data_IF_173758839757
#
_entry.id   IF_173758839757
#
_cell.length_a   1.000
_cell.length_b   1.000
_cell.length_c   1.000
_cell.angle_alpha   90.00
_cell.angle_beta   90.00
_cell.angle_gamma   90.00
#
_symmetry.space_group_name_H-M   'P 1'
#
loop_
_entity.id
_entity.type
_entity.pdbx_description
1 polymer ?
#
# COMPACT_ATOMS: atom_id res chain seq x y z
N UNK A 1 5.38 -14.07 37.26
CA UNK A 1 5.38 -12.60 37.26
C UNK A 1 4.54 -11.98 35.94
N UNK A 2 3.53 -11.04 35.74
CA UNK A 2 3.08 -10.35 34.69
C UNK A 2 3.91 -9.88 33.85
N UNK A 3 4.36 -10.15 32.75
CA UNK A 3 5.09 -9.35 31.39
C UNK A 3 5.01 -8.02 31.66
N UNK A 4 6.00 -7.01 30.61
CA UNK A 4 5.47 -5.77 30.62
C UNK A 4 5.09 -5.75 29.75
N UNK A 5 5.21 -6.69 28.42
CA UNK A 5 4.22 -7.06 27.06
C UNK A 5 2.33 -7.23 27.62
N UNK A 6 2.20 -7.99 28.57
CA UNK A 6 0.81 -8.31 29.31
C UNK A 6 0.60 -6.88 29.78
N UNK A 7 0.83 -6.21 30.53
CA UNK A 7 0.92 -4.91 30.25
C UNK A 7 0.28 -3.83 30.09
N UNK A 8 1.03 -3.58 28.65
CA UNK A 8 0.84 -2.87 28.23
C UNK A 8 -0.55 -3.22 27.17
N UNK A 9 -0.63 -4.14 26.59
CA UNK A 9 -1.77 -4.68 26.27
C UNK A 9 -2.90 -4.27 26.91
N UNK A 10 -3.17 -4.81 28.15
CA UNK A 10 -4.25 -4.98 29.78
C UNK A 10 -4.29 -3.15 29.27
N UNK A 11 -3.16 -2.08 29.36
CA UNK A 11 -3.67 -1.09 29.00
C UNK A 11 -4.21 -0.54 27.69
N UNK A 12 -4.12 -0.91 26.43
CA UNK A 12 -4.64 -0.71 25.17
C UNK A 12 -5.75 -1.31 24.98
N UNK A 13 -6.39 -2.76 26.03
CA UNK A 13 -7.40 -2.95 25.92
C UNK A 13 -8.88 -2.71 26.31
N UNK A 14 -8.16 -1.78 27.81
CA UNK A 14 -8.93 -0.49 28.68
C UNK A 14 -8.88 0.82 27.99
N UNK A 15 -8.20 0.99 27.08
CA UNK A 15 -8.52 2.56 26.76
C UNK A 15 -8.51 2.62 25.41
N UNK A 16 -8.41 2.13 24.28
CA UNK A 16 -8.46 1.54 23.00
C UNK A 16 -9.59 0.91 22.88
N UNK A 17 -10.26 2.07 21.28
CA UNK A 17 -10.47 1.19 20.97
C UNK A 17 -11.10 -0.34 20.24
N UNK A 18 -12.49 -1.28 20.23
CA UNK A 18 -11.68 -2.43 19.87
C UNK A 18 -11.73 -2.87 18.26
N UNK A 19 -11.55 -1.70 17.45
CA UNK A 19 -11.30 -1.89 15.79
C UNK A 19 -10.41 -2.93 15.34
N UNK A 20 -9.10 -3.12 15.81
CA UNK A 20 -8.40 -4.33 15.98
C UNK A 20 -8.37 -5.55 17.06
N UNK A 21 -7.64 -6.81 16.41
CA UNK A 21 -7.34 -7.65 16.82
C UNK A 21 -6.15 -8.07 16.69
N UNK A 22 -5.08 -7.69 17.67
CA UNK A 22 -3.67 -7.86 17.30
C UNK A 22 -2.83 -9.22 17.59
N UNK A 23 -1.77 -9.71 16.94
CA UNK A 23 -1.48 -10.67 17.76
C UNK A 23 -0.97 -10.24 19.29
N UNK A 24 -0.70 -11.12 20.00
CA UNK A 24 -0.68 -10.70 21.64
C UNK A 24 1.25 -11.12 21.64
N UNK A 25 1.67 -9.52 20.99
CA UNK A 25 2.66 -9.01 21.74
C UNK A 25 3.13 -7.60 21.32
N UNK A 26 3.89 -7.03 21.88
CA UNK A 26 4.39 -5.45 21.98
C UNK A 26 5.38 -4.97 21.59
N UNK A 27 5.87 -4.25 20.54
CA UNK A 27 7.28 -3.52 20.11
C UNK A 27 7.53 -2.48 20.91
N UNK A 28 8.52 -2.62 21.08
CA UNK A 28 9.92 -1.52 21.75
C UNK A 28 11.06 -0.75 20.89
N UNK A 29 11.71 -1.99 20.25
CA UNK A 29 12.53 -1.13 19.41
C UNK A 29 12.52 -1.77 17.87
N UNK A 30 12.74 -1.33 16.99
CA UNK A 30 12.84 -1.63 16.09
C UNK A 30 13.86 -1.26 14.58
N UNK A 31 14.76 -2.18 14.01
CA UNK A 31 16.40 -1.84 13.25
C UNK A 31 16.27 -2.68 12.18
N UNK A 32 16.00 -2.01 10.81
CA UNK A 32 16.35 -3.09 9.62
C UNK A 32 15.18 -3.65 9.33
N UNK A 33 15.64 -5.64 9.33
CA UNK A 33 14.47 -6.33 8.99
C UNK A 33 13.69 -6.79 10.92
N UNK A 34 14.61 -6.23 11.69
CA UNK A 34 13.98 -6.77 13.25
C UNK A 34 13.19 -5.91 14.37
N UNK A 35 12.88 -6.68 15.22
CA UNK A 35 11.69 -5.84 15.84
C UNK A 35 12.19 -6.58 17.13
N UNK A 36 11.95 -5.78 18.31
CA UNK A 36 11.72 -6.17 19.75
C UNK A 36 10.88 -6.24 20.53
N UNK A 37 10.59 -6.89 21.22
CA UNK A 37 9.38 -6.46 22.60
C UNK A 37 10.16 -6.02 23.68
N UNK A 38 9.48 -5.67 24.67
CA UNK A 38 10.31 -4.83 25.98
C UNK A 38 11.26 -6.36 27.27
N UNK A 39 10.54 -7.60 26.50
CA UNK A 39 11.27 -8.56 27.10
C UNK A 39 12.47 -8.65 26.58
N UNK A 40 12.99 -8.23 25.73
CA UNK A 40 13.96 -8.87 24.77
C UNK A 40 14.27 -9.57 23.82
N UNK A 41 13.20 -10.44 23.23
CA UNK A 41 13.02 -11.17 22.58
C UNK A 41 12.69 -10.91 21.30
N UNK A 42 13.62 -11.00 20.47
CA UNK A 42 13.82 -10.61 19.29
C UNK A 42 13.18 -11.24 17.91
N UNK A 43 12.28 -10.38 16.68
CA UNK A 43 11.56 -10.93 15.84
C UNK A 43 12.02 -10.55 14.69
N UNK A 44 12.00 -11.19 13.01
CA UNK A 44 11.62 -10.61 11.61
C UNK A 44 10.72 -10.26 11.64
N UNK A 45 10.25 -8.95 10.87
CA UNK A 45 8.95 -8.13 10.75
C UNK A 45 9.04 -9.09 9.45
N UNK A 46 8.16 -9.89 8.72
CA UNK A 46 7.69 -9.96 7.66
C UNK A 46 6.20 -9.47 6.95
N UNK A 47 6.36 -8.36 7.85
CA UNK A 47 5.27 -7.62 7.58
C UNK A 47 5.16 -6.46 6.75
N UNK A 48 6.22 -5.92 7.59
CA UNK A 48 6.68 -4.22 7.06
C UNK A 48 5.96 -3.13 7.26
N UNK A 49 5.12 -3.45 8.49
CA UNK A 49 4.15 -2.07 8.80
C UNK A 49 3.02 -2.63 7.65
N UNK A 50 2.49 -3.53 6.82
CA UNK A 50 1.59 -3.46 5.87
C UNK A 50 2.52 -3.09 4.71
N UNK A 51 3.78 -3.34 4.21
CA UNK A 51 4.32 -2.49 3.38
C UNK A 51 5.00 -0.83 2.95
N UNK A 52 5.33 -0.40 4.56
CA UNK A 52 5.14 0.83 4.77
C UNK A 52 6.85 1.24 5.13
N UNK A 53 7.70 0.32 5.81
CA UNK A 53 9.17 -0.01 5.79
C UNK A 53 9.71 -0.46 4.84
N UNK A 54 9.58 -0.40 3.53
CA UNK A 54 10.39 -0.84 2.24
C UNK A 54 11.76 -0.92 2.67
N UNK A 55 12.30 0.27 3.07
CA UNK A 55 13.91 1.03 3.43
C UNK A 55 14.47 -0.01 4.73
N UNK A 56 13.21 -0.94 5.40
CA UNK A 56 13.47 -1.26 6.49
C UNK A 56 13.73 -0.32 7.85
N UNK A 57 13.29 -0.70 9.05
CA UNK A 57 12.71 -0.17 10.45
C UNK A 57 13.68 1.02 10.61
N UNK A 58 13.85 1.99 10.87
CA UNK A 58 14.58 3.37 11.33
C UNK A 58 15.68 3.32 10.54
N UNK A 59 15.40 3.59 8.94
CA UNK A 59 16.42 3.39 7.89
C UNK A 59 17.27 4.86 8.30
N UNK A 60 19.03 4.73 8.65
CA UNK A 60 19.78 5.77 9.48
C UNK A 60 19.73 7.12 8.35
N UNK A 61 19.88 6.92 7.16
CA UNK A 61 19.38 8.33 6.11
C UNK A 61 17.94 8.92 6.20
N UNK A 62 17.05 8.10 6.41
CA UNK A 62 15.22 8.63 6.54
C UNK A 62 15.52 9.55 8.43
N UNK A 63 16.17 9.20 8.61
CA UNK A 63 15.48 9.56 10.70
C UNK A 63 16.89 10.63 10.82
N UNK A 64 18.16 10.32 9.98
CA UNK A 64 18.86 11.97 9.68
C UNK A 64 18.14 12.93 9.04
N UNK A 65 17.40 13.13 8.18
CA UNK A 65 16.31 13.45 7.34
C UNK A 65 15.56 14.38 8.34
N UNK A 66 14.52 13.19 8.90
CA UNK A 66 13.93 13.67 9.97
C UNK A 66 13.95 14.48 10.80
N UNK A 67 15.66 14.14 11.52
CA UNK A 67 16.36 15.27 12.73
C UNK A 67 16.87 16.08 12.05
N UNK A 68 17.13 16.10 10.98
CA UNK A 68 17.28 17.08 10.45
C UNK A 68 16.64 18.33 10.35
N UNK A 69 15.41 18.02 9.65
CA UNK A 69 14.60 19.11 8.95
C UNK A 69 13.46 19.65 9.89
N UNK A 70 13.22 18.88 11.28
CA UNK A 70 12.75 18.83 12.38
C UNK A 70 13.68 20.18 13.65
N UNK A 71 15.01 20.39 13.09
CA UNK A 71 15.76 21.23 14.16
C UNK A 71 15.60 22.58 13.04
N UNK A 72 15.09 22.75 12.08
CA UNK A 72 14.26 23.58 10.88
C UNK A 72 13.00 24.42 11.36
N UNK A 73 12.56 23.73 10.44
CA UNK A 73 10.72 23.96 10.33
C UNK A 73 9.89 22.82 10.15
N UNK A 74 8.58 22.43 10.66
CA UNK A 74 8.18 21.20 10.41
C UNK A 74 7.06 21.21 9.84
N UNK A 75 5.99 22.31 9.91
CA UNK A 75 4.89 22.79 9.73
C UNK A 75 4.83 24.60 9.46
N UNK A 76 4.28 24.71 7.70
CA UNK A 76 3.77 26.02 7.06
C UNK A 76 2.68 25.59 7.49
N UNK A 77 1.74 26.32 7.06
CA UNK A 77 0.69 26.18 6.58
C UNK A 77 0.92 26.38 4.73
N UNK A 78 0.19 25.66 4.17
CA UNK A 78 -0.67 25.49 2.47
C UNK A 78 -0.48 27.13 2.27
N UNK A 79 -0.76 28.21 3.01
CA UNK A 79 -0.94 29.56 2.92
C UNK A 79 0.43 30.40 2.61
N UNK A 80 2.02 29.58 2.79
CA UNK A 80 2.92 30.09 2.88
C UNK A 80 3.74 28.72 2.00
N UNK A 81 4.50 29.13 1.37
CA UNK A 81 5.68 28.51 1.06
C UNK A 81 6.51 27.72 1.43
N UNK A 82 7.60 26.49 1.32
CA UNK A 82 8.12 26.24 1.98
C UNK A 82 9.04 25.57 1.26
N UNK A 83 10.91 25.74 1.80
CA UNK A 83 11.74 25.05 0.61
C UNK A 83 11.82 23.40 0.68
N UNK A 84 11.31 22.81 0.96
CA UNK A 84 11.14 21.57 0.78
C UNK A 84 9.83 20.93 -0.14
N UNK A 85 8.83 21.34 -0.40
CA UNK A 85 7.92 20.78 -0.96
C UNK A 85 7.97 20.95 -2.33
N UNK A 86 8.77 22.06 -2.86
CA UNK A 86 9.21 22.50 -4.22
C UNK A 86 10.19 21.13 -4.63
N UNK A 87 11.05 21.33 -4.13
CA UNK A 87 12.17 19.53 -4.45
C UNK A 87 11.27 18.23 -4.65
N UNK A 88 10.43 18.21 -3.54
CA UNK A 88 9.55 16.93 -3.33
C UNK A 88 9.13 16.88 -4.61
N UNK A 89 7.99 17.79 -5.03
CA UNK A 89 7.48 17.43 -6.46
C UNK A 89 8.03 17.12 -7.60
N UNK A 90 9.27 18.03 -8.07
CA UNK A 90 10.11 17.41 -8.88
C UNK A 90 10.54 16.29 -8.70
N UNK A 91 11.16 15.65 -7.32
CA UNK A 91 11.69 14.40 -7.30
C UNK A 91 10.21 13.23 -7.55
N UNK A 92 9.51 13.01 -6.97
CA UNK A 92 8.01 12.70 -7.35
C UNK A 92 7.63 12.81 -8.60
N UNK A 93 7.48 13.61 -9.45
CA UNK A 93 6.91 13.97 -10.93
C UNK A 93 8.52 13.23 -11.62
N UNK A 94 9.36 13.61 -11.44
CA UNK A 94 10.44 12.62 -12.09
C UNK A 94 10.43 11.09 -12.50
N UNK A 95 10.07 10.62 -10.97
CA UNK A 95 9.80 9.07 -10.39
C UNK A 95 8.75 8.69 -11.09
N UNK A 96 7.31 9.11 -11.18
CA UNK A 96 6.12 8.83 -12.08
C UNK A 96 6.34 8.90 -13.76
N UNK A 97 6.96 10.07 -14.04
CA UNK A 97 7.08 10.83 -15.50
C UNK A 97 5.88 11.61 -15.47
N UNK A 98 5.19 11.91 -14.58
CA UNK A 98 4.68 12.71 -14.79
C UNK A 98 4.53 14.52 -13.92
N UNK A 99 3.70 14.90 -14.85
CA UNK A 99 3.90 16.27 -14.46
C UNK A 99 3.57 17.86 -13.38
N UNK A 100 2.24 16.29 -12.63
CA UNK A 100 2.42 17.68 -10.97
C UNK A 100 1.47 16.60 -10.40
N UNK A 101 1.69 16.73 -8.87
CA UNK A 101 1.23 16.02 -8.03
C UNK A 101 0.74 16.61 -6.71
N UNK A 102 0.02 16.08 -6.05
CA UNK A 102 -0.49 16.68 -5.01
C UNK A 102 -0.47 15.86 -3.65
N UNK A 103 0.39 16.32 -2.61
CA UNK A 103 0.38 15.60 -1.58
C UNK A 103 -0.60 15.60 -0.65
N UNK A 104 -0.43 14.71 0.08
CA UNK A 104 -1.77 14.18 1.25
C UNK A 104 -1.11 13.28 2.36
N UNK A 105 -1.68 12.83 3.43
CA UNK A 105 -1.15 12.32 4.30
C UNK A 105 -0.88 11.04 4.79
N UNK A 106 -2.34 10.26 4.54
CA UNK A 106 -2.65 9.22 4.61
C UNK A 106 -3.17 8.05 2.78
N UNK A 107 -3.19 6.72 2.97
CA UNK A 107 -3.50 6.52 1.88
C UNK A 107 -4.49 6.81 1.55
N UNK A 108 -5.69 6.82 2.10
CA UNK A 108 -7.23 7.28 2.07
C UNK A 108 -7.65 8.43 2.02
N UNK A 109 -6.71 9.47 2.27
CA UNK A 109 -6.84 11.12 1.72
C UNK A 109 -6.67 10.91 0.19
N UNK A 110 -5.32 10.01 0.05
CA UNK A 110 -4.72 10.37 -1.54
C UNK A 110 -5.63 9.43 -2.69
N UNK A 111 -6.80 8.71 -1.82
CA UNK A 111 -7.46 7.89 -2.75
C UNK A 111 -9.30 8.78 -2.74
N UNK A 112 -9.23 9.50 -1.85
CA UNK A 112 -10.32 10.68 -1.62
C UNK A 112 -10.03 12.12 -3.02
N UNK A 113 -8.51 12.31 -2.81
CA UNK A 113 -8.00 12.95 -3.78
C UNK A 113 -8.01 12.54 -5.25
N UNK A 114 -7.84 11.50 -5.57
CA UNK A 114 -8.17 10.74 -7.03
C UNK A 114 -9.29 10.83 -7.30
N UNK A 115 -10.58 9.87 -6.05
CA UNK A 115 -11.70 10.22 -6.62
C UNK A 115 -12.08 11.63 -7.38
N UNK A 116 -12.01 12.65 -6.48
CA UNK A 116 -12.91 14.37 -6.60
C UNK A 116 -12.02 14.62 -7.67
N UNK A 117 -10.85 14.10 -7.96
CA UNK A 117 -9.94 14.85 -9.49
C UNK A 117 -10.94 13.35 -10.15
N UNK A 118 -11.29 12.58 -10.39
CA UNK A 118 -11.68 11.88 -11.82
C UNK A 118 -13.10 12.68 -11.60
N UNK A 119 -13.95 12.60 -10.83
CA UNK A 119 -15.29 13.02 -10.92
C UNK A 119 -15.06 14.65 -11.81
N UNK A 120 -13.94 15.62 -10.84
CA UNK A 120 -14.17 16.73 -11.60
C UNK A 120 -13.98 17.10 -13.01
N UNK A 121 -13.15 16.38 -13.29
CA UNK A 121 -12.26 16.13 -14.58
C UNK A 121 -13.29 15.32 -15.66
N UNK A 122 -14.65 14.78 -15.09
CA UNK A 122 -15.39 13.84 -15.70
C UNK A 122 -16.81 15.09 -16.04
N UNK A 123 -16.82 15.81 -15.00
CA UNK A 123 -17.83 17.06 -16.22
C UNK A 123 -17.08 18.29 -16.52
N UNK A 124 -16.19 18.39 -16.15
CA UNK A 124 -15.33 19.82 -16.58
C UNK A 124 -14.67 19.66 -17.94
N UNK A 125 -14.00 17.94 -18.16
CA UNK A 125 -13.28 17.95 -19.14
C UNK A 125 -14.13 17.04 -20.10
N UNK A 126 -14.95 16.18 -19.71
CA UNK A 126 -15.29 14.76 -20.68
C UNK A 126 -16.41 15.30 -20.75
N UNK A 127 -17.49 16.22 -20.34
CA UNK A 127 -18.70 17.04 -20.37
C UNK A 127 -20.05 15.56 -19.94
N UNK A 128 -19.65 14.70 -18.81
CA UNK A 128 -20.63 14.06 -18.28
C UNK A 128 -21.35 14.98 -16.91
N UNK A 129 -22.62 14.87 -17.50
CA UNK A 129 -23.72 15.45 -16.71
C UNK A 129 -23.63 15.79 -15.18
N UNK A 130 -23.72 16.75 -14.07
CA UNK A 130 -24.19 17.15 -13.63
C UNK A 130 -24.37 16.02 -11.83
N UNK A 131 -23.59 15.20 -11.53
CA UNK A 131 -23.42 14.37 -9.97
C UNK A 131 -23.66 12.99 -10.86
N UNK A 132 -23.53 12.63 -12.15
CA UNK A 132 -23.96 11.59 -12.92
C UNK A 132 -22.65 10.95 -13.44
N UNK A 133 -21.44 10.97 -12.74
CA UNK A 133 -20.15 10.55 -12.44
C UNK A 133 -20.15 9.35 -11.74
N UNK A 134 -19.63 8.13 -12.65
CA UNK A 134 -19.26 6.91 -12.12
C UNK A 134 -17.73 6.28 -12.15
N UNK A 135 -17.45 6.00 -11.02
CA UNK A 135 -16.34 5.43 -10.69
C UNK A 135 -16.51 3.66 -10.86
N UNK A 136 -15.61 2.94 -11.63
CA UNK A 136 -15.34 1.68 -11.46
C UNK A 136 -14.44 1.02 -10.72
N UNK A 137 -14.60 0.14 -9.82
CA UNK A 137 -13.92 -0.18 -9.00
C UNK A 137 -14.25 -2.50 -8.81
N UNK A 138 -13.20 -2.72 -8.22
CA UNK A 138 -12.44 -4.18 -8.17
C UNK A 138 -13.58 -5.16 -7.15
N UNK A 139 -14.13 -5.81 -7.41
CA UNK A 139 -14.61 -6.88 -5.96
C UNK A 139 -13.11 -7.37 -4.80
N UNK A 140 -13.28 -6.99 -3.32
CA UNK A 140 -12.31 -7.18 -2.78
C UNK A 140 -10.95 -6.21 -2.96
N UNK A 141 -11.24 -4.79 -3.20
CA UNK A 141 -10.74 -3.84 -3.34
C UNK A 141 -10.54 -3.46 -1.83
N UNK A 142 -9.22 -2.74 -1.06
CA UNK A 142 -9.15 -1.87 -0.33
C UNK A 142 -8.48 -0.71 -0.23
N UNK A 143 -9.30 0.47 -0.21
CA UNK A 143 -8.89 1.73 -0.62
C UNK A 143 -8.73 2.74 0.48
N UNK A 144 -9.12 2.44 1.82
CA UNK A 144 -9.02 2.82 3.31
C UNK A 144 -10.26 2.33 3.47
N UNK A 145 -10.26 3.69 4.83
CA UNK A 145 -11.49 3.73 5.93
C UNK A 145 -12.33 5.19 5.85
N UNK A 146 -12.38 5.89 5.01
CA UNK A 146 -12.77 7.22 5.21
C UNK A 146 -14.68 6.40 4.47
N UNK A 147 -15.09 7.47 4.62
CA UNK A 147 -16.67 7.07 3.64
C UNK A 147 -16.76 6.66 2.39
N UNK A 148 -15.82 7.57 1.44
CA UNK A 148 -15.72 7.57 -0.02
C UNK A 148 -15.46 5.78 0.09
N UNK A 149 -14.20 5.63 0.91
CA UNK A 149 -13.49 4.27 0.39
C UNK A 149 -14.23 3.09 1.13
N UNK A 150 -14.50 3.35 2.33
CA UNK A 150 -15.92 2.04 2.45
C UNK A 150 -16.73 2.05 1.12
N UNK A 151 -17.04 3.20 0.94
CA UNK A 151 -18.61 3.44 -0.49
C UNK A 151 -17.92 2.56 -1.38
N UNK A 152 -16.87 2.50 -1.71
CA UNK A 152 -15.78 1.43 -2.72
C UNK A 152 -15.94 0.06 -2.41
N UNK A 153 -15.64 -0.33 -1.45
CA UNK A 153 -15.66 -1.75 -0.57
C UNK A 153 -17.02 -2.81 -0.61
N UNK A 154 -16.38 -4.01 -1.36
CA UNK A 154 -17.07 -5.40 -1.60
C UNK A 154 -17.41 -6.02 -0.42
N UNK A 155 -16.34 -5.91 0.82
CA UNK A 155 -16.36 -6.25 1.95
C UNK A 155 -18.02 -5.67 2.60
N UNK A 156 -18.95 -6.72 3.37
CA UNK A 156 -19.70 -6.07 4.12
C UNK A 156 -19.51 -5.55 5.14
N UNK A 157 -18.37 -6.11 6.13
CA UNK A 157 -18.07 -5.95 7.59
C UNK A 157 -17.34 -4.61 7.60
N UNK A 158 -17.19 -3.82 6.53
CA UNK A 158 -16.30 -2.39 6.02
C UNK A 158 -17.46 -1.69 6.07
N UNK A 159 -18.76 -1.67 5.72
CA UNK A 159 -19.67 -0.61 5.27
C UNK A 159 -20.60 -1.06 6.31
N UNK A 160 -21.24 -1.89 7.04
CA UNK A 160 -22.23 -1.96 8.06
C UNK A 160 -22.36 -1.15 9.26
N UNK A 161 -23.52 -0.33 9.10
CA UNK A 161 -23.74 1.15 9.94
C UNK A 161 -23.34 2.35 9.43
N UNK A 162 -22.36 2.56 8.25
CA UNK A 162 -22.09 3.36 8.84
C UNK A 162 -22.47 4.20 7.01
N UNK A 163 -23.94 3.71 6.44
CA UNK A 163 -24.62 4.90 5.64
C UNK A 163 -25.45 5.74 6.05
N UNK A 164 -26.14 6.75 4.92
CA UNK A 164 -26.08 6.22 3.75
C UNK A 164 -24.81 6.82 3.19
N UNK A 165 -24.15 5.46 2.00
CA UNK A 165 -22.86 5.63 1.14
C UNK A 165 -22.61 6.46 -0.12
N UNK A 166 -21.81 6.66 -0.46
CA UNK A 166 -21.45 7.19 -1.71
C UNK A 166 -22.00 6.22 -2.83
N UNK A 167 -22.60 7.30 -3.88
CA UNK A 167 -23.02 6.92 -5.11
C UNK A 167 -22.16 6.42 -6.08
N UNK A 168 -22.45 6.37 -7.04
CA UNK A 168 -21.71 6.29 -8.37
C UNK A 168 -20.81 5.35 -8.80
N UNK A 169 -20.83 4.33 -7.74
CA UNK A 169 -19.71 3.56 -7.41
C UNK A 169 -20.37 1.97 -8.57
N UNK A 170 -19.20 1.41 -9.42
CA UNK A 170 -19.75 0.20 -9.80
C UNK A 170 -18.53 -0.81 -8.96
N UNK A 171 -19.01 -2.27 -8.94
CA UNK A 171 -17.70 -2.72 -8.59
C UNK A 171 -17.87 -4.10 -9.29
N UNK A 172 -17.12 -4.67 -9.95
CA UNK A 172 -16.62 -5.74 -11.17
C UNK A 172 -16.00 -6.71 -10.48
N UNK A 173 -16.15 -7.81 -10.97
CA UNK A 173 -15.00 -9.02 -10.55
C UNK A 173 -13.41 -8.55 -11.12
N UNK A 174 -12.73 -8.78 -10.24
CA UNK A 174 -11.58 -8.49 -10.10
C UNK A 174 -10.63 -9.28 -11.19
N UNK A 175 -9.93 -8.69 -11.74
CA UNK A 175 -8.81 -9.40 -13.08
C UNK A 175 -9.83 -9.69 -14.43
N UNK A 176 -10.70 -9.57 -14.48
CA UNK A 176 -11.96 -9.68 -15.76
C UNK A 176 -12.41 -8.28 -16.68
N UNK A 177 -11.73 -8.75 -17.40
CA UNK A 177 -11.64 -7.54 -18.66
C UNK A 177 -13.06 -7.14 -19.49
N UNK A 178 -13.76 -8.37 -19.40
CA UNK A 178 -14.95 -8.25 -20.46
C UNK A 178 -16.33 -7.39 -19.15
N UNK A 179 -16.13 -7.65 -18.21
CA UNK A 179 -17.02 -7.04 -16.89
C UNK A 179 -16.38 -5.69 -16.89
N UNK A 180 -15.10 -5.30 -17.28
CA UNK A 180 -15.07 -3.80 -17.15
C UNK A 180 -15.08 -3.08 -18.55
N UNK A 181 -15.01 -3.90 -20.11
CA UNK A 181 -15.73 -3.43 -20.97
C UNK A 181 -17.10 -2.84 -20.87
N UNK A 182 -18.10 -4.16 -20.33
CA UNK A 182 -19.39 -3.80 -20.08
C UNK A 182 -20.09 -2.60 -18.75
N UNK A 183 -19.15 -2.47 -18.07
CA UNK A 183 -19.51 -1.62 -16.97
C UNK A 183 -19.40 -0.19 -17.18
N UNK A 184 -18.32 0.04 -18.16
CA UNK A 184 -18.40 1.54 -19.11
C UNK A 184 -19.05 1.91 -19.35
N UNK A 185 -19.64 3.45 -19.36
CA UNK A 185 -20.85 4.15 -20.30
C UNK A 185 -20.58 5.84 -20.39
N UNK A 186 -21.24 6.27 -21.09
CA UNK A 186 -20.44 7.78 -21.11
C UNK A 186 -20.59 8.42 -19.55
N UNK A 187 -21.10 7.98 -18.82
CA UNK A 187 -20.94 8.37 -17.54
C UNK A 187 -19.64 8.11 -16.67
N UNK A 188 -18.97 7.02 -16.83
CA UNK A 188 -17.87 6.79 -16.22
C UNK A 188 -16.25 7.78 -16.70
N UNK A 189 -16.28 8.00 -15.15
CA UNK A 189 -14.70 8.59 -14.98
C UNK A 189 -13.97 8.23 -15.15
N UNK A 190 -13.56 7.18 -14.16
CA UNK A 190 -12.58 6.61 -13.87
C UNK A 190 -12.48 5.04 -13.77
N UNK A 191 -11.65 4.30 -13.81
CA UNK A 191 -11.23 2.86 -13.05
C UNK A 191 -10.19 2.97 -12.25
N UNK A 192 -10.57 2.72 -10.72
CA UNK A 192 -9.84 2.58 -10.02
C UNK A 192 -9.33 1.26 -9.64
N UNK A 193 -8.18 0.98 -9.59
CA UNK A 193 -7.71 -0.63 -9.61
C UNK A 193 -6.26 -0.83 -8.75
N UNK A 194 -6.05 -1.98 -7.44
CA UNK A 194 -5.16 -1.98 -6.98
C UNK A 194 -4.60 -3.18 -8.36
N UNK A 195 -2.74 -2.91 -8.65
CA UNK A 195 -2.15 -3.83 -9.68
C UNK A 195 -2.08 -5.20 -9.02
N UNK A 196 -1.94 -5.10 -7.99
CA UNK A 196 -2.22 -6.27 -7.13
C UNK A 196 -3.06 -6.56 -6.21
N UNK A 197 -4.14 -6.99 -5.79
CA UNK A 197 -4.38 -6.59 -4.49
C UNK A 197 -3.86 -7.31 -3.36
N UNK A 198 -3.89 -6.06 -2.45
CA UNK A 198 -3.07 -6.63 -1.19
C UNK A 198 -4.24 -7.40 -0.28
N UNK A 199 -5.14 -6.45 0.13
CA UNK A 199 -5.74 -7.25 1.34
C UNK A 199 -6.48 -7.84 1.31
N UNK A 200 -6.95 -7.65 -0.45
CA UNK A 200 -7.40 -9.97 -0.95
C UNK A 200 -7.19 -10.84 -0.48
N UNK A 201 -5.68 -11.32 -0.06
CA UNK A 201 -4.38 -12.40 -0.25
C UNK A 201 -3.90 -12.21 -1.12
N UNK A 202 -2.96 -11.38 -1.58
CA UNK A 202 -1.76 -10.83 -2.73
C UNK A 202 -2.55 -11.14 -3.91
N UNK A 203 -3.96 -10.96 -4.22
CA UNK A 203 -4.23 -11.89 -5.47
C UNK A 203 -3.57 -10.67 -7.12
N UNK A 204 -2.61 -12.01 -8.04
CA UNK A 204 -2.32 -11.18 -8.90
C UNK A 204 -3.12 -11.00 -10.07
N UNK A 205 -3.38 -10.79 -10.93
CA UNK A 205 -4.12 -10.28 -12.09
C UNK A 205 -4.27 -11.34 -13.03
N UNK A 206 -5.49 -12.19 -13.88
CA UNK A 206 -4.44 -12.66 -15.22
C UNK A 206 -3.43 -11.59 -15.87
N UNK A 207 -2.06 -12.32 -16.20
CA UNK A 207 -1.53 -11.46 -17.38
C UNK A 207 -2.00 -10.73 -18.30
N UNK A 208 -1.80 -9.47 -18.49
CA UNK A 208 -2.04 -8.50 -19.51
C UNK A 208 -3.60 -8.23 -19.73
N UNK A 209 -4.01 -8.41 -18.10
CA UNK A 209 -4.91 -7.69 -17.61
C UNK A 209 -4.94 -6.11 -17.54
N UNK A 210 -3.44 -5.50 -16.99
CA UNK A 210 -3.66 -4.45 -16.32
C UNK A 210 -3.43 -3.50 -17.81
N UNK A 211 -2.73 -4.53 -18.53
CA UNK A 211 -2.66 -3.17 -19.92
C UNK A 211 -3.79 -3.09 -20.97
N UNK A 212 -4.12 -4.89 -20.86
CA UNK A 212 -5.91 -4.68 -21.60
C UNK A 212 -6.94 -3.55 -21.14
N UNK A 213 -7.05 -3.41 -19.78
CA UNK A 213 -7.84 -2.80 -18.80
C UNK A 213 -7.39 -1.18 -18.97
N UNK A 214 -6.01 -0.65 -19.18
CA UNK A 214 -5.41 0.68 -19.77
C UNK A 214 -6.48 0.92 -21.00
N UNK A 215 -5.68 -0.12 -21.77
CA UNK A 215 -6.46 0.08 -23.51
C UNK A 215 -7.49 0.49 -23.11
N UNK A 216 -8.82 -0.38 -22.56
CA UNK A 216 -10.33 -0.25 -23.00
C UNK A 216 -10.61 1.12 -22.09
N UNK A 217 -9.48 1.41 -21.13
CA UNK A 217 -10.11 3.03 -20.52
C UNK A 217 -9.46 4.04 -21.37
N UNK A 218 -8.15 3.86 -22.15
CA UNK A 218 -7.97 5.12 -23.20
C UNK A 218 -8.83 5.16 -24.31
N UNK A 219 -9.73 3.88 -24.54
CA UNK A 219 -10.71 3.69 -25.64
C UNK A 219 -11.42 4.75 -26.00
N UNK A 220 -11.93 4.52 -24.40
CA UNK A 220 -13.48 5.06 -23.63
C UNK A 220 -13.18 6.39 -23.08
N UNK A 221 -12.05 7.20 -23.26
CA UNK A 221 -11.93 8.07 -22.51
C UNK A 221 -12.23 8.14 -21.27
N UNK A 222 -11.89 7.10 -20.30
CA UNK A 222 -11.86 7.18 -19.19
C UNK A 222 -10.76 6.85 -18.09
N UNK A 223 -10.33 7.81 -17.12
CA UNK A 223 -8.74 7.77 -16.44
C UNK A 223 -9.02 6.33 -15.66
N UNK A 224 -7.36 5.28 -16.12
CA UNK A 224 -7.03 4.87 -15.21
C UNK A 224 -6.45 5.07 -14.10
N UNK A 225 -6.82 4.42 -12.99
CA UNK A 225 -6.35 5.11 -11.70
C UNK A 225 -5.45 3.56 -11.25
N UNK A 226 -4.05 3.81 -10.34
CA UNK A 226 -3.52 2.93 -10.43
C UNK A 226 -3.35 3.25 -8.60
N UNK A 227 -4.00 2.36 -7.58
CA UNK A 227 -3.73 2.07 -6.16
C UNK A 227 -2.55 1.61 -6.25
N UNK A 228 -1.18 2.23 -6.05
CA UNK A 228 0.36 1.56 -5.61
C UNK A 228 0.41 2.23 -4.67
N UNK A 229 -0.30 1.93 -3.69
CA UNK A 229 -0.11 2.14 -1.91
C UNK A 229 0.58 1.41 -1.36
N UNK A 230 0.48 0.20 -1.82
CA UNK A 230 0.69 -1.04 -1.32
C UNK A 230 2.18 -1.69 -2.31
N UNK A 231 1.75 -1.34 -3.71
CA UNK A 231 2.69 -2.45 -4.37
C UNK A 231 3.53 -1.79 -5.34
N UNK A 232 3.63 -0.51 -5.04
CA UNK A 232 4.80 0.55 -5.38
C UNK A 232 5.96 0.20 -4.62
N UNK A 233 6.67 1.77 -5.09
CA UNK A 233 8.07 1.94 -4.73
C UNK A 233 8.72 0.68 -4.26
N UNK A 234 9.33 -0.17 -5.23
CA UNK A 234 9.91 -1.78 -5.30
C UNK A 234 9.93 -3.10 -4.80
N UNK A 235 8.00 -2.91 -4.18
CA UNK A 235 7.93 -3.59 -3.34
C UNK A 235 7.63 -5.32 -4.16
N UNK A 236 6.83 -5.12 -5.53
CA UNK A 236 6.66 -5.80 -6.11
C UNK A 236 7.59 -6.06 -7.22
N UNK A 237 9.36 -5.89 -7.03
CA UNK A 237 10.39 -6.15 -7.93
C UNK A 237 10.36 -5.33 -8.92
N UNK A 238 9.57 -4.51 -8.96
CA UNK A 238 9.50 -3.10 -9.89
C UNK A 238 9.23 -1.65 -9.48
N UNK A 239 9.53 -1.04 -9.92
CA UNK A 239 9.66 0.42 -9.02
C UNK A 239 7.96 0.97 -8.67
N UNK A 240 7.23 0.63 -9.82
CA UNK A 240 5.82 0.43 -9.79
C UNK A 240 5.23 -1.08 -10.42
N UNK A 241 4.21 -1.82 -9.82
CA UNK A 241 3.98 -2.76 -10.06
C UNK A 241 2.88 -2.71 -11.30
N UNK A 242 2.20 -1.40 -12.00
CA UNK A 242 2.07 -1.43 -13.35
C UNK A 242 3.40 -1.56 -14.54
N UNK A 243 4.36 -1.60 -13.97
CA UNK A 243 5.77 -1.56 -14.95
C UNK A 243 5.79 -3.00 -15.06
N UNK A 244 5.04 -4.24 -14.99
CA UNK A 244 5.18 -5.50 -15.20
C UNK A 244 4.45 -5.96 -16.55
N UNK A 245 3.56 -4.83 -16.87
CA UNK A 245 2.98 -4.89 -18.22
C UNK A 245 2.95 -3.99 -18.74
N UNK A 246 4.09 -2.86 -18.57
CA UNK A 246 4.64 -1.52 -18.97
C UNK A 246 3.30 -0.82 -19.50
N UNK A 247 2.78 -0.32 -18.36
CA UNK A 247 2.03 0.88 -17.92
C UNK A 247 1.98 1.56 -17.46
N UNK A 248 2.19 3.07 -17.93
CA UNK A 248 1.68 3.89 -17.02
C UNK A 248 0.45 4.56 -16.95
N UNK A 249 -0.53 4.75 -15.76
CA UNK A 249 -1.42 5.11 -15.56
C UNK A 249 -2.15 6.54 -15.48
N UNK A 250 -2.76 6.67 -15.95
CA UNK A 250 -3.14 8.29 -16.08
C UNK A 250 -2.97 8.80 -14.35
N UNK A 251 -3.07 8.18 -13.58
CA UNK A 251 -3.35 8.73 -12.28
C UNK A 251 -2.45 7.43 -11.21
N UNK A 252 -1.52 8.32 -10.64
CA UNK A 252 -0.64 7.16 -9.65
C UNK A 252 -1.15 7.51 -8.41
N UNK A 253 -1.92 6.54 -7.32
CA UNK A 253 -1.65 7.09 -6.03
C UNK A 253 -0.81 6.26 -5.02
N UNK A 254 0.07 7.16 -4.29
CA UNK A 254 1.15 6.79 -3.58
C UNK A 254 0.89 7.17 -1.97
N UNK A 255 1.91 6.12 -1.13
CA UNK A 255 1.77 6.55 0.20
C UNK A 255 2.20 5.16 0.86
N UNK A 256 2.13 5.14 2.08
CA UNK A 256 2.70 3.78 2.96
C UNK A 256 4.63 4.39 2.60
N UNK A 257 5.49 3.37 1.94
CA UNK A 257 6.74 3.24 2.00
C UNK A 257 7.24 4.82 1.53
N UNK A 258 6.24 5.52 0.50
CA UNK A 258 6.45 7.36 0.59
C UNK A 258 7.38 7.58 1.51
N UNK A 259 6.62 7.40 2.93
CA UNK A 259 7.18 8.34 3.86
C UNK A 259 8.23 7.14 4.52
N UNK A 260 8.75 6.03 4.01
CA UNK A 260 9.75 5.00 5.01
C UNK A 260 9.19 4.47 6.22
N UNK A 261 8.10 4.66 6.57
CA UNK A 261 7.18 4.31 7.55
C UNK A 261 7.41 5.44 9.03
N UNK A 262 8.14 6.36 8.68
CA UNK A 262 9.44 7.47 9.92
C UNK A 262 7.53 8.39 10.02
N UNK A 263 7.37 9.04 8.69
CA UNK A 263 6.16 9.86 8.78
C UNK A 263 5.00 9.77 7.62
N UNK A 264 3.78 9.44 7.81
CA UNK A 264 2.44 9.66 7.11
C UNK A 264 2.52 10.34 5.73
N UNK A 265 2.84 10.38 4.67
CA UNK A 265 2.73 11.05 3.53
C UNK A 265 2.05 10.07 2.49
N UNK A 266 1.07 10.94 1.62
CA UNK A 266 1.04 10.27 0.32
C UNK A 266 0.69 11.54 -0.51
N UNK A 267 0.31 10.74 -1.70
CA UNK A 267 0.32 11.73 -2.98
C UNK A 267 -0.65 11.24 -4.34
N UNK A 268 -1.37 12.07 -5.11
CA UNK A 268 -2.12 11.41 -6.30
C UNK A 268 -0.95 12.30 -7.50
N UNK A 269 -0.61 11.80 -8.40
CA UNK A 269 0.29 11.89 -9.06
C UNK A 269 -0.39 11.73 -11.35
N UNK A 270 -0.21 13.00 -11.38
CA UNK A 270 -1.29 12.73 -12.84
C UNK A 270 -0.88 14.25 -14.03
N UNK A 271 -1.08 13.98 -15.13
CA UNK A 271 -0.60 15.34 -16.07
C UNK A 271 -1.15 16.09 -15.97
N UNK A 272 -1.55 17.62 -16.25
CA UNK A 272 -1.94 18.95 -15.97
C UNK A 272 -2.98 18.75 -16.74
N UNK A 273 -3.65 18.31 -17.88
CA UNK A 273 -4.45 17.66 -17.93
C UNK A 273 -5.86 17.04 -17.16
N UNK A 274 -5.15 16.22 -16.41
CA UNK A 274 -6.09 15.72 -15.05
C UNK A 274 -6.51 16.35 -14.15
N UNK A 275 -4.71 17.10 -13.15
CA UNK A 275 -4.75 17.87 -12.14
C UNK A 275 -5.08 19.24 -12.04
N UNK A 276 -4.85 19.79 -13.26
CA UNK A 276 -5.07 21.55 -13.12
C UNK A 276 -6.94 21.86 -12.76
N UNK A 277 -7.84 20.50 -12.99
CA UNK A 277 -8.93 20.84 -12.35
C UNK A 277 -8.91 21.47 -11.12
N UNK A 278 -8.15 21.23 -9.88
CA UNK A 278 -8.07 22.00 -9.10
C UNK A 278 -7.71 23.12 -8.84
N UNK A 279 -8.80 23.72 -8.95
CA UNK A 279 -8.19 25.34 -8.57
C UNK A 279 -7.93 26.04 -7.15
N UNK A 280 -6.95 26.74 -7.02
CA UNK A 280 -6.89 27.11 -5.43
C UNK A 280 -8.14 27.62 -4.62
N UNK A 281 -8.04 26.75 -3.44
CA UNK A 281 -9.51 26.87 -2.56
C UNK A 281 -10.31 25.54 -2.75
N UNK A 282 -10.31 25.04 -3.67
CA UNK A 282 -10.97 23.47 -4.16
C UNK A 282 -10.75 22.69 -3.47
N UNK A 283 -9.61 22.45 -3.17
CA UNK A 283 -8.76 21.45 -2.13
C UNK A 283 -7.84 21.78 -1.52
N UNK A 284 -7.55 20.77 0.04
CA UNK A 284 -6.39 21.32 0.75
C UNK A 284 -6.41 20.55 1.73
N UNK A 285 -5.41 20.55 2.71
CA UNK A 285 -4.78 19.52 4.17
C UNK A 285 -3.88 20.62 5.07
N UNK A 286 -4.14 20.23 6.24
CA UNK A 286 -3.35 21.10 7.00
C UNK A 286 -1.94 21.14 6.92
N UNK A 287 -1.33 19.38 7.37
CA UNK A 287 -0.36 18.80 7.23
C UNK A 287 0.02 18.17 5.44
N UNK A 288 -0.94 18.51 4.33
CA UNK A 288 -0.78 17.93 3.32
C UNK A 288 0.89 18.66 2.83
N UNK A 289 1.92 18.08 2.51
CA UNK A 289 2.88 18.76 1.92
C UNK A 289 3.79 19.57 2.85
N UNK A 290 3.50 19.16 4.66
CA UNK A 290 4.09 20.30 5.31
C UNK A 290 5.92 19.65 4.95
N UNK A 291 6.87 20.31 5.56
CA UNK A 291 8.42 20.34 4.95
C UNK A 291 8.95 19.03 5.81
N UNK A 292 8.54 18.64 6.82
CA UNK A 292 8.97 17.35 7.59
C UNK A 292 8.79 16.29 6.60
N UNK A 293 7.51 16.63 6.54
CA UNK A 293 6.76 15.11 5.40
C UNK A 293 8.14 14.74 4.40
N UNK A 294 7.82 15.95 3.50
CA UNK A 294 8.65 16.45 2.38
C UNK A 294 10.01 15.98 2.13
N UNK A 295 11.40 16.59 3.50
CA UNK A 295 12.66 16.05 3.27
C UNK A 295 12.52 14.45 3.64
N UNK A 296 11.53 14.05 4.63
CA UNK A 296 11.40 12.36 4.68
C UNK A 296 11.16 11.66 3.55
N UNK A 297 10.10 11.72 2.69
CA UNK A 297 9.76 11.36 1.67
C UNK A 297 10.97 11.09 0.30
N UNK A 298 11.67 12.35 0.36
CA UNK A 298 13.04 12.60 -0.20
C UNK A 298 13.90 11.56 0.04
N UNK A 299 14.38 11.68 1.42
CA UNK A 299 15.14 10.34 1.32
C UNK A 299 14.74 9.18 1.55
N UNK A 300 13.68 9.17 2.03
CA UNK A 300 12.92 7.74 1.56
C UNK A 300 12.89 7.40 0.29
N UNK A 301 12.39 8.34 -0.80
CA UNK A 301 12.64 7.93 -2.12
C UNK A 301 14.62 7.49 -2.78
N UNK A 302 15.36 8.38 -2.14
CA UNK A 302 16.74 8.07 -2.45
C UNK A 302 16.90 6.71 -2.02
N UNK A 303 16.99 6.31 -0.84
CA UNK A 303 16.91 4.80 -0.56
C UNK A 303 16.76 3.98 -1.31
N UNK A 304 15.53 4.01 -1.73
CA UNK A 304 14.78 3.09 -2.55
C UNK A 304 16.20 2.98 -4.39
N UNK A 305 16.26 4.48 -4.46
CA UNK A 305 16.88 4.04 -5.57
C UNK A 305 18.73 4.01 -6.19
N UNK A 306 19.72 4.62 -4.52
CA UNK A 306 20.40 4.35 -4.27
C UNK A 306 20.84 2.77 -3.80
N UNK A 307 20.06 2.27 -3.28
CA UNK A 307 20.33 0.77 -2.53
C UNK A 307 19.64 -0.54 -3.69
N UNK A 308 18.74 0.38 -4.62
CA UNK A 308 18.07 -0.80 -6.02
C UNK A 308 17.41 -1.70 -4.87
N UNK A 309 16.37 -1.21 -4.38
CA UNK A 309 15.73 -1.78 -3.65
C UNK A 309 14.56 -2.67 -4.28
N UNK A 310 13.87 -2.02 -5.42
CA UNK A 310 13.57 -2.68 -6.58
C UNK A 310 13.71 -4.16 -7.14
N UNK A 311 14.91 -3.38 -7.48
CA UNK A 311 16.14 -5.42 -8.21
C UNK A 311 16.12 -6.06 -7.18
N UNK A 312 16.97 -5.86 -5.85
CA UNK A 312 17.11 -6.35 -4.98
C UNK A 312 15.63 -7.17 -3.92
N UNK A 313 14.31 -6.57 -4.25
CA UNK A 313 13.36 -7.54 -4.41
C UNK A 313 13.00 -8.34 -5.06
N UNK A 314 13.28 -8.02 -6.56
CA UNK A 314 12.78 -9.14 -7.82
C UNK A 314 13.53 -10.43 -7.70
N UNK A 315 15.17 -10.21 -6.60
CA UNK A 315 16.20 -11.14 -7.18
C UNK A 315 15.75 -12.04 -5.57
N UNK A 316 15.27 -11.31 -4.72
CA UNK A 316 15.18 -12.12 -3.18
C UNK A 316 13.46 -12.69 -2.91
N UNK A 317 12.94 -11.83 -3.86
CA UNK A 317 11.28 -12.25 -3.97
C UNK A 317 11.40 -13.76 -4.59
N UNK A 318 11.76 -13.96 -5.95
CA UNK A 318 11.86 -14.63 -6.97
C UNK A 318 12.58 -16.16 -6.06
N UNK A 319 13.50 -15.86 -5.50
CA UNK A 319 14.36 -16.70 -4.47
C UNK A 319 13.58 -17.46 -3.77
N UNK A 320 12.67 -16.38 -2.68
CA UNK A 320 12.43 -17.41 -1.66
C UNK A 320 10.76 -17.54 -2.43
N UNK A 321 10.26 -17.47 -2.91
CA UNK A 321 8.98 -18.32 -3.59
C UNK A 321 9.50 -19.31 -4.09
N UNK A 322 10.71 -19.47 -4.77
CA UNK A 322 10.77 -20.64 -4.88
C UNK A 322 11.18 -21.95 -4.22
N UNK A 323 11.49 -21.23 -3.13
CA UNK A 323 12.10 -21.93 -2.01
C UNK A 323 10.40 -22.34 -1.39
N UNK A 324 9.76 -20.93 -1.05
CA UNK A 324 8.51 -22.05 -0.24
C UNK A 324 7.48 -22.47 -0.83
N UNK A 325 7.60 -22.69 -2.53
CA UNK A 325 6.97 -23.83 -3.36
C UNK A 325 7.48 -25.06 -3.30
N UNK A 326 8.43 -25.33 -2.74
CA UNK A 326 8.96 -26.87 -2.36
C UNK A 326 8.09 -27.28 -0.98
N UNK A 327 7.48 -26.48 -0.26
CA UNK A 327 7.05 -26.99 1.40
C UNK A 327 5.99 -28.01 0.66
N UNK A 328 5.71 -29.10 0.83
CA UNK A 328 4.86 -29.68 0.60
C UNK A 328 3.65 -30.09 1.90
N UNK A 329 2.96 -29.41 1.66
CA UNK A 329 1.76 -29.64 3.06
C UNK A 329 0.04 -29.42 2.27
N UNK A 330 -0.77 -30.25 3.09
CA UNK A 330 -1.97 -30.35 2.13
C UNK A 330 -3.10 -29.22 2.64
N UNK A 331 -2.38 -28.52 4.07
CA UNK A 331 -3.36 -27.29 3.96
C UNK A 331 -2.80 -26.39 2.44
N UNK A 332 -1.81 -26.18 2.08
CA UNK A 332 -1.36 -25.27 1.30
C UNK A 332 -2.15 -25.41 -0.15
N UNK A 333 -2.75 -24.93 -0.27
CA UNK A 333 -3.72 -24.02 -1.44
C UNK A 333 -3.24 -23.55 -2.49
N UNK A 334 -2.23 -22.05 -2.12
CA UNK A 334 -1.22 -21.73 -2.88
C UNK A 334 -0.08 -20.78 -2.67
N UNK A 335 0.51 -20.76 -3.29
CA UNK A 335 1.37 -19.72 -3.17
C UNK A 335 2.49 -18.95 -4.00
N UNK A 336 1.43 -17.68 -3.69
CA UNK A 336 1.86 -16.52 -5.36
C UNK A 336 2.63 -15.16 -4.55
N UNK A 337 3.19 -14.64 -5.80
CA UNK A 337 3.58 -13.45 -5.51
C UNK A 337 4.22 -12.80 -6.10
N UNK A 338 4.93 -11.42 -6.53
CA UNK A 338 5.74 -10.28 -6.80
C UNK A 338 6.93 -9.74 -6.06
N UNK A 339 8.14 -10.14 -6.89
CA UNK A 339 9.34 -9.62 -5.80
C UNK A 339 8.82 -10.10 -4.53
N UNK A 340 9.14 -9.14 -3.08
CA UNK A 340 9.38 -9.72 -2.05
C UNK A 340 7.33 -9.20 -1.49
N UNK A 341 6.33 -9.50 -2.34
CA UNK A 341 5.29 -9.22 -1.76
C UNK A 341 4.40 -10.85 -2.22
N UNK A 342 4.49 -11.32 -1.27
CA UNK A 342 3.94 -12.88 -1.01
C UNK A 342 2.99 -13.78 -0.07
N UNK A 343 2.24 -14.02 -0.64
CA UNK A 343 1.28 -14.93 -0.08
C UNK A 343 1.02 -16.45 0.07
N UNK A 344 0.82 -16.63 1.08
CA UNK A 344 0.71 -18.44 1.45
C UNK A 344 -0.86 -18.28 1.20
N UNK A 345 -1.78 -19.31 0.58
CA UNK A 345 -2.93 -19.16 1.07
C UNK A 345 -3.21 -20.85 1.26
N UNK A 346 -4.13 -21.15 2.18
CA UNK A 346 -4.41 -22.03 2.69
C UNK A 346 -6.14 -22.71 2.70
N UNK A 347 -6.04 -23.80 3.17
CA UNK A 347 -7.39 -24.26 3.07
C UNK A 347 -8.02 -24.64 4.10
N UNK A 348 -7.18 -23.96 4.94
CA UNK A 348 -7.74 -23.69 6.92
C UNK A 348 -7.17 -22.65 7.21
N UNK A 349 -7.85 -22.06 8.39
CA UNK A 349 -7.55 -20.24 8.85
C UNK A 349 -6.28 -20.48 9.06
N UNK A 350 -5.70 -19.33 8.70
CA UNK A 350 -4.09 -19.00 8.89
C UNK A 350 -3.84 -18.41 9.85
N UNK A 351 -4.42 -18.21 11.21
CA UNK A 351 -4.19 -17.51 12.40
C UNK A 351 -3.42 -18.39 13.03
N UNK A 352 -3.44 -19.62 13.21
CA UNK A 352 -2.53 -21.08 14.27
C UNK A 352 -1.49 -20.66 13.53
N UNK A 353 -1.43 -20.72 12.07
CA UNK A 353 -0.14 -20.48 11.49
C UNK A 353 1.04 -19.03 11.94
N UNK A 354 0.27 -18.20 12.02
CA UNK A 354 0.85 -17.02 12.43
C UNK A 354 1.44 -16.95 13.60
N UNK A 355 0.45 -17.40 14.72
CA UNK A 355 1.32 -18.05 16.02
C UNK A 355 2.06 -18.41 16.30
N UNK A 356 2.31 -19.94 15.65
CA UNK A 356 3.50 -20.84 15.31
C UNK A 356 4.39 -20.14 14.51
N UNK A 357 4.87 -19.36 14.36
CA UNK A 357 5.68 -18.04 13.14
C UNK A 357 6.29 -17.22 14.24
N UNK A 358 5.46 -16.76 15.18
CA UNK A 358 5.86 -16.20 15.93
C UNK A 358 6.82 -16.72 16.89
N UNK A 359 6.10 -18.15 17.71
CA UNK A 359 6.74 -18.88 18.40
C UNK A 359 8.16 -18.49 18.06
N UNK A 360 8.52 -18.98 16.02
CA UNK A 360 9.79 -18.98 15.92
C UNK A 360 10.23 -18.18 15.71
N UNK A 361 10.05 -16.76 16.18
CA UNK A 361 10.78 -15.45 15.83
C UNK A 361 10.42 -14.85 14.23
N UNK A 362 9.28 -14.79 13.87
CA UNK A 362 8.56 -14.27 12.64
C UNK A 362 7.44 -13.57 12.59
N UNK A 363 7.06 -12.53 12.73
CA UNK A 363 6.00 -11.71 12.71
C UNK A 363 5.25 -11.50 10.95
N UNK A 364 4.28 -12.25 10.96
CA UNK A 364 3.48 -12.10 9.81
C UNK A 364 2.00 -11.75 10.34
N UNK A 365 1.29 -11.76 9.41
CA UNK A 365 -0.47 -11.38 9.52
C UNK A 365 -1.08 -11.87 8.60
N UNK A 366 -2.10 -13.06 8.98
CA UNK A 366 -2.83 -13.14 8.21
C UNK A 366 -4.41 -12.29 7.22
N UNK A 367 -4.29 -12.47 5.93
CA UNK A 367 -5.90 -11.68 5.28
C UNK A 367 -6.58 -12.54 4.81
N UNK A 368 -7.65 -12.00 5.12
CA UNK A 368 -9.03 -12.67 4.24
C UNK A 368 -9.05 -14.28 5.11
N UNK A 369 -9.05 -14.32 6.58
CA UNK A 369 -8.45 -15.73 7.18
C UNK A 369 -7.40 -16.67 6.81
N UNK A 370 -7.38 -16.75 5.62
CA UNK A 370 -6.62 -18.10 5.08
C UNK A 370 -5.69 -17.93 4.41
N UNK A 371 -4.86 -16.92 3.94
CA UNK A 371 -3.99 -15.82 2.93
C UNK A 371 -2.80 -15.47 4.41
N UNK A 372 -1.50 -16.24 4.52
CA UNK A 372 -0.20 -16.10 5.37
C UNK A 372 0.52 -14.77 4.36
N UNK A 373 0.43 -13.81 4.92
CA UNK A 373 1.63 -12.86 4.28
C UNK A 373 2.93 -12.42 4.80
N UNK A 374 4.10 -12.67 3.71
CA UNK A 374 4.89 -12.66 3.76
C UNK A 374 5.50 -11.66 2.82
N UNK A 375 6.06 -10.08 3.54
CA UNK A 375 6.36 -9.24 3.22
C UNK A 375 7.58 -8.61 3.77
N UNK A 376 8.49 -8.67 4.08
CA UNK A 376 9.28 -8.60 4.82
C UNK A 376 10.33 -7.03 4.30
N UNK A 377 10.69 -6.19 5.41
CA UNK A 377 11.96 -5.24 4.72
C UNK A 377 12.50 -5.51 3.13
N UNK A 378 12.70 -4.39 1.76
CA UNK A 378 13.25 -4.84 1.01
C UNK A 378 14.88 -5.17 0.98
N UNK A 379 15.46 -4.44 2.22
CA UNK A 379 16.87 -4.18 2.82
C UNK A 379 17.18 -5.38 3.67
N UNK A 380 16.03 -6.53 3.47
CA UNK A 380 16.49 -8.18 4.00
C UNK A 380 17.93 -8.72 3.21
N UNK A 381 18.32 -9.60 3.61
CA UNK A 381 19.59 -10.56 3.26
C UNK A 381 19.47 -11.20 2.66
N UNK A 382 20.05 -12.42 1.98
CA UNK A 382 19.79 -13.53 1.50
C UNK A 382 19.63 -14.28 2.64
N UNK A 383 20.88 -14.33 3.65
CA UNK A 383 21.20 -15.13 5.14
C UNK A 383 19.73 -15.20 5.83
N UNK A 384 19.29 -13.89 6.50
CA UNK A 384 17.79 -13.84 6.58
C UNK A 384 16.73 -14.23 6.26
N UNK A 385 16.89 -14.29 4.78
CA UNK A 385 15.42 -14.81 4.14
C UNK A 385 15.58 -16.25 4.55
N UNK A 386 17.08 -16.67 4.16
CA UNK A 386 17.38 -18.40 4.64
C UNK A 386 17.16 -18.79 5.70
N UNK A 387 17.45 -18.04 7.09
CA UNK A 387 16.86 -17.95 8.22
C UNK A 387 15.34 -17.67 8.86
N UNK A 388 14.67 -16.80 7.76
CA UNK A 388 13.52 -17.26 7.62
C UNK A 388 12.51 -18.47 7.25
N UNK A 389 13.38 -18.77 6.22
CA UNK A 389 12.57 -19.68 5.68
C UNK A 389 12.79 -21.74 6.30
N UNK A 390 13.74 -21.39 6.84
CA UNK A 390 14.24 -22.71 8.22
C UNK A 390 12.55 -22.61 9.03
N UNK A 391 12.48 -21.53 9.32
CA UNK A 391 11.15 -21.40 10.37
C UNK A 391 10.36 -21.71 9.95
N UNK A 392 9.83 -20.77 9.03
CA UNK A 392 8.79 -21.49 7.85
C UNK A 392 8.56 -22.58 7.35
N UNK A 393 9.52 -23.46 6.94
CA UNK A 393 9.40 -24.56 6.51
C UNK A 393 8.99 -25.70 7.96
N UNK A 394 9.54 -25.46 9.07
CA UNK A 394 9.60 -25.68 10.48
C UNK A 394 8.05 -25.83 10.68
N UNK A 395 7.12 -24.61 10.50
CA UNK A 395 5.78 -24.61 10.80
C UNK A 395 4.90 -25.10 9.41
N UNK A 396 5.34 -24.61 8.78
CA UNK A 396 4.26 -25.20 7.34
C UNK A 396 4.50 -26.98 7.21
N UNK A 397 5.25 -27.30 7.37
CA UNK A 397 5.69 -28.64 7.26
C UNK A 397 5.10 -29.54 8.07
N UNK A 398 4.66 -29.22 9.16
CA UNK A 398 3.85 -29.83 10.20
C UNK A 398 2.65 -30.76 9.52
N UNK A 399 2.60 -31.42 9.35
CA UNK A 399 0.91 -32.31 9.08
C UNK A 399 0.15 -31.96 10.10
#
# INVERSE_FOLDING_TARGET
MTTKSQQLIEQTERYGARNYHPLPIVISEAEGVWVKDPEGNRYMDMLSAYSAVNQGHRHPKIIEALKKQADRVTLTSRAFHNDQLGPWYEKVCRLTKKEMVLPMNTGAEAVETALKAARRWAYDVKGVPDNEAEIIVCEGNFHGRTLAAVSLSSEPAYKRGFGPLLSGVKIIPYGDIEALKAAITPNTAAFLVEPIQGEAGIRIPPQGFLKAAYDVCKENNVLFIADEIQTGLGRTGKLFACDWEDVVPDMYILGKALGGGVFPISCVVANRDILSVFEPGSHGSTFGGNPLACAVSIAALEVIEEERLAERSLELGEYFLSKLKQIRNADIKEIRGRGLFIGVELHVPARPYCEALKEQGLLCKETHETVIRFAPPLIITKEELDWAFERIANVLSRP
#
